data_IF_652078467132
#
_entry.id   IF_652078467132
#
_cell.length_a   1.000
_cell.length_b   1.000
_cell.length_c   1.000
_cell.angle_alpha   90.00
_cell.angle_beta   90.00
_cell.angle_gamma   90.00
#
_symmetry.space_group_name_H-M   'P 1'
#
loop_
_entity.id
_entity.type
_entity.pdbx_description
1 polymer ?
#
# COMPACT_ATOMS: atom_id res chain seq x y z
N UNK A 1 12.92 -13.56 -37.15
CA UNK A 1 13.51 -13.78 -35.46
C UNK A 1 14.54 -14.99 -35.26
N UNK A 2 14.35 -15.94 -36.18
CA UNK A 2 16.08 -16.74 -35.72
C UNK A 2 16.91 -16.28 -36.09
N UNK A 3 17.58 -15.67 -36.87
CA UNK A 3 18.46 -15.13 -37.22
C UNK A 3 19.00 -13.76 -36.62
N UNK A 4 18.31 -12.97 -35.35
CA UNK A 4 18.26 -11.97 -34.86
C UNK A 4 19.05 -12.44 -33.00
N UNK A 5 20.19 -11.31 -32.72
CA UNK A 5 20.69 -11.83 -31.31
C UNK A 5 19.83 -12.20 -30.49
N UNK A 6 19.92 -13.24 -29.20
CA UNK A 6 19.68 -13.95 -28.34
C UNK A 6 19.10 -12.71 -27.28
N UNK A 7 20.03 -11.79 -27.10
CA UNK A 7 19.51 -10.82 -26.25
C UNK A 7 18.91 -9.49 -27.01
N UNK A 8 18.83 -8.97 -27.82
CA UNK A 8 17.93 -8.11 -28.61
C UNK A 8 16.76 -8.57 -28.74
N UNK A 9 16.47 -9.66 -29.07
CA UNK A 9 15.77 -10.69 -29.50
C UNK A 9 14.28 -10.82 -27.87
N UNK A 10 15.34 -11.28 -26.75
CA UNK A 10 14.80 -10.40 -25.50
C UNK A 10 14.18 -8.76 -25.15
N UNK A 11 15.17 -8.40 -25.55
CA UNK A 11 14.54 -7.16 -25.33
C UNK A 11 13.34 -7.01 -26.11
N UNK A 12 13.19 -6.96 -27.24
CA UNK A 12 12.12 -6.72 -28.06
C UNK A 12 11.24 -7.63 -27.64
N UNK A 13 10.84 -8.68 -27.00
CA UNK A 13 10.01 -9.60 -26.72
C UNK A 13 9.47 -8.98 -25.08
N UNK A 14 10.36 -8.17 -24.17
CA UNK A 14 10.02 -7.63 -23.51
C UNK A 14 8.95 -6.22 -23.56
N UNK A 15 9.07 -5.79 -24.10
CA UNK A 15 8.16 -4.73 -24.65
C UNK A 15 6.45 -4.62 -25.29
N UNK A 16 6.80 -5.94 -25.30
CA UNK A 16 4.93 -7.03 -26.09
C UNK A 16 4.15 -7.40 -25.29
N UNK A 17 3.19 -7.11 -25.32
CA UNK A 17 1.71 -7.30 -24.74
C UNK A 17 1.75 -8.76 -24.43
N UNK A 18 0.96 -9.88 -23.27
CA UNK A 18 0.45 -10.94 -23.54
C UNK A 18 -0.14 -11.55 -24.16
N UNK A 19 -0.65 -10.47 -25.25
CA UNK A 19 -1.49 -11.43 -26.61
C UNK A 19 -0.34 -12.08 -27.52
N UNK A 20 0.39 -10.54 -27.59
CA UNK A 20 1.43 -11.06 -28.75
C UNK A 20 2.44 -12.11 -27.87
N UNK A 21 2.53 -11.66 -27.15
CA UNK A 21 3.48 -13.09 -26.27
C UNK A 21 3.29 -14.50 -26.55
N UNK A 22 2.00 -14.77 -26.28
CA UNK A 22 1.09 -15.92 -26.00
C UNK A 22 1.19 -15.93 -27.74
N UNK A 23 1.10 -15.36 -28.53
CA UNK A 23 1.35 -15.51 -30.19
C UNK A 23 2.60 -16.15 -30.65
N UNK A 24 3.88 -15.28 -29.97
CA UNK A 24 5.34 -15.30 -30.51
C UNK A 24 5.80 -17.09 -29.66
N UNK A 25 5.24 -17.26 -28.94
CA UNK A 25 5.69 -18.48 -28.39
C UNK A 25 5.20 -19.43 -28.95
N UNK A 26 4.21 -19.17 -30.26
CA UNK A 26 4.19 -20.59 -31.02
C UNK A 26 4.83 -20.67 -32.55
N UNK A 27 5.33 -19.45 -32.60
CA UNK A 27 5.86 -19.29 -33.93
C UNK A 27 6.95 -20.46 -33.88
N UNK A 28 8.35 -20.77 -32.76
CA UNK A 28 9.14 -21.15 -32.90
C UNK A 28 9.61 -21.80 -31.79
N UNK A 29 10.08 -23.15 -31.12
CA UNK A 29 10.71 -23.26 -30.05
C UNK A 29 11.55 -22.52 -29.53
N UNK A 30 12.72 -21.68 -30.15
CA UNK A 30 13.68 -20.30 -29.80
C UNK A 30 12.80 -19.23 -29.43
N UNK A 31 11.28 -18.91 -29.63
CA UNK A 31 10.60 -17.74 -29.40
C UNK A 31 9.67 -18.26 -28.28
N UNK A 32 9.68 -19.97 -28.42
CA UNK A 32 8.75 -20.68 -26.77
C UNK A 32 9.74 -19.98 -25.69
N UNK A 33 11.15 -20.35 -25.60
CA UNK A 33 11.79 -20.72 -25.08
C UNK A 33 12.03 -19.36 -23.92
N UNK A 34 12.01 -17.85 -25.18
CA UNK A 34 12.64 -17.10 -24.82
C UNK A 34 11.58 -15.83 -24.18
N UNK A 35 9.75 -16.57 -24.88
CA UNK A 35 8.40 -15.76 -24.37
C UNK A 35 7.75 -16.40 -23.50
N UNK A 36 7.98 -17.64 -22.96
CA UNK A 36 7.47 -18.50 -21.52
C UNK A 36 8.07 -17.85 -20.26
N UNK A 37 9.42 -17.53 -20.18
CA UNK A 37 9.81 -16.98 -19.06
C UNK A 37 9.39 -15.42 -19.05
N UNK A 38 9.45 -14.69 -19.79
CA UNK A 38 8.73 -13.39 -19.43
C UNK A 38 6.73 -13.34 -19.17
N UNK A 39 6.35 -14.43 -19.90
CA UNK A 39 4.86 -14.97 -20.21
C UNK A 39 4.66 -15.35 -18.55
N UNK A 40 5.32 -15.67 -17.54
CA UNK A 40 5.08 -16.55 -16.36
C UNK A 40 5.99 -16.34 -15.44
N UNK A 41 6.71 -14.84 -15.36
CA UNK A 41 7.62 -14.02 -14.68
C UNK A 41 7.02 -13.63 -13.07
N UNK A 42 5.60 -13.23 -13.31
CA UNK A 42 4.52 -13.48 -12.12
C UNK A 42 3.40 -14.69 -12.11
N UNK A 43 3.40 -15.44 -10.74
CA UNK A 43 2.32 -16.27 -10.25
C UNK A 43 1.47 -15.09 -9.51
N UNK A 44 0.27 -15.27 -10.10
CA UNK A 44 -1.16 -14.53 -8.80
C UNK A 44 -1.85 -15.65 -8.06
N UNK A 45 -1.83 -15.87 -6.95
CA UNK A 45 -2.17 -16.54 -5.95
C UNK A 45 -3.91 -15.79 -5.45
N UNK A 46 -5.15 -15.94 -6.42
CA UNK A 46 -5.80 -14.71 -5.99
C UNK A 46 -7.28 -15.58 -5.39
N UNK A 47 -8.32 -14.87 -4.52
CA UNK A 47 -9.47 -15.28 -4.36
C UNK A 47 -10.47 -15.44 -5.90
N UNK A 48 -11.54 -16.42 -5.50
CA UNK A 48 -12.36 -16.37 -6.97
C UNK A 48 -12.86 -15.12 -7.09
N UNK A 49 -12.85 -14.73 -8.44
CA UNK A 49 -13.94 -12.86 -8.20
C UNK A 49 -12.85 -11.91 -8.31
N UNK A 50 -11.94 -12.20 -8.02
CA UNK A 50 -10.51 -10.98 -7.58
C UNK A 50 -9.73 -10.75 -8.72
N UNK A 51 -10.16 -11.12 -10.43
CA UNK A 51 -9.62 -10.52 -11.11
C UNK A 51 -10.03 -9.19 -11.67
N UNK A 52 -9.43 -8.32 -10.33
CA UNK A 52 -9.32 -6.66 -10.72
C UNK A 52 -8.18 -6.81 -11.35
N UNK A 53 -8.39 -6.04 -12.62
CA UNK A 53 -7.35 -4.86 -13.29
C UNK A 53 -6.37 -3.76 -12.55
N UNK A 54 -6.53 -3.90 -11.26
CA UNK A 54 -6.63 -2.35 -10.65
C UNK A 54 -5.12 -2.66 -10.23
N UNK A 55 -4.03 -3.27 -10.78
CA UNK A 55 -2.68 -3.28 -10.80
C UNK A 55 -2.34 -2.34 -11.65
N UNK A 56 -2.04 -1.31 -11.05
CA UNK A 56 -1.68 0.53 -11.90
C UNK A 56 -0.25 0.24 -12.82
N UNK A 57 0.05 -0.81 -13.22
CA UNK A 57 1.24 -0.83 -14.32
C UNK A 57 0.53 -2.10 -15.42
N UNK A 58 -0.09 -1.85 -16.23
CA UNK A 58 -0.49 -2.76 -17.09
C UNK A 58 0.51 -3.00 -18.52
N UNK A 59 1.90 -2.55 -17.77
CA UNK A 59 3.37 -2.76 -18.79
C UNK A 59 4.55 -3.95 -18.13
N UNK A 60 3.54 -4.45 -16.99
CA UNK A 60 4.35 -5.25 -16.55
C UNK A 60 4.11 -7.07 -16.39
N UNK A 61 4.22 -7.14 -16.97
CA UNK A 61 4.12 -8.83 -17.62
C UNK A 61 3.21 -9.82 -17.43
N UNK A 62 3.05 -10.75 -18.47
CA UNK A 62 1.83 -11.64 -18.77
C UNK A 62 1.70 -12.61 -16.91
N UNK A 63 0.48 -12.72 -16.82
CA UNK A 63 0.23 -13.35 -15.08
C UNK A 63 -0.18 -14.73 -15.63
N UNK A 64 -0.32 -15.47 -14.68
CA UNK A 64 -0.75 -16.61 -13.83
C UNK A 64 -1.62 -16.48 -13.13
N UNK A 65 -3.20 -16.47 -13.03
CA UNK A 65 -3.67 -16.44 -11.42
C UNK A 65 -4.05 -17.81 -10.77
N UNK A 66 -3.98 -18.44 -10.17
CA UNK A 66 -4.92 -19.64 -9.66
C UNK A 66 -5.60 -19.04 -8.28
N UNK A 67 -6.99 -20.05 -8.06
CA UNK A 67 -7.18 -19.85 -6.94
C UNK A 67 -6.47 -20.32 -5.51
N UNK A 68 -6.01 -19.55 -4.63
CA UNK A 68 -5.31 -20.23 -3.28
C UNK A 68 -5.88 -20.75 -2.54
N UNK A 69 -7.04 -21.03 -2.12
CA UNK A 69 -7.96 -22.34 -2.09
C UNK A 69 -7.97 -23.63 -2.51
N UNK A 70 -7.74 -23.52 -3.70
CA UNK A 70 -7.52 -24.27 -4.55
C UNK A 70 -6.32 -25.03 -5.35
N UNK A 71 -5.23 -24.13 -4.61
CA UNK A 71 -3.76 -24.58 -5.22
C UNK A 71 -3.38 -25.85 -5.23
N UNK A 72 -3.59 -26.74 -4.61
CA UNK A 72 -3.31 -27.82 -4.44
C UNK A 72 -3.65 -28.68 -5.22
N UNK A 73 -5.11 -28.34 -6.41
CA UNK A 73 -5.88 -28.50 -7.23
C UNK A 73 -4.97 -28.30 -8.69
N UNK A 74 -4.00 -27.26 -8.33
CA UNK A 74 -3.16 -26.65 -9.98
C UNK A 74 -2.17 -26.75 -9.54
N UNK A 75 -1.41 -27.13 -8.60
CA UNK A 75 -0.07 -27.48 -8.38
C UNK A 75 0.57 -28.09 -9.48
N UNK A 76 -0.14 -28.86 -10.06
CA UNK A 76 0.95 -30.05 -10.90
C UNK A 76 0.92 -28.87 -12.17
N UNK A 77 -0.18 -28.22 -12.23
CA UNK A 77 0.17 -27.52 -13.64
C UNK A 77 0.79 -25.62 -13.86
N UNK A 78 1.01 -25.46 -12.72
CA UNK A 78 1.99 -23.98 -12.22
C UNK A 78 2.86 -24.49 -12.06
N UNK A 79 3.46 -25.63 -11.08
CA UNK A 79 5.25 -26.00 -11.14
C UNK A 79 6.13 -25.73 -12.47
N UNK A 80 5.63 -25.99 -13.27
CA UNK A 80 6.47 -26.07 -14.95
C UNK A 80 6.55 -24.70 -14.80
N UNK A 81 5.26 -24.03 -14.84
CA UNK A 81 5.50 -22.58 -15.35
C UNK A 81 6.28 -21.36 -13.84
N UNK A 82 6.32 -21.92 -12.61
CA UNK A 82 7.12 -21.15 -11.61
C UNK A 82 8.25 -21.41 -11.33
N UNK A 83 9.56 -21.73 -11.73
CA UNK A 83 10.78 -21.88 -12.43
C UNK A 83 11.11 -21.02 -13.05
N UNK A 84 10.07 -20.28 -13.77
CA UNK A 84 10.87 -18.77 -14.30
C UNK A 84 10.25 -17.54 -13.57
N UNK A 85 9.19 -18.01 -12.78
CA UNK A 85 8.75 -16.90 -11.86
C UNK A 85 10.07 -16.20 -10.67
N UNK A 86 9.81 -14.51 -11.05
CA UNK A 86 10.68 -13.86 -10.03
C UNK A 86 9.70 -13.02 -9.13
N UNK A 87 8.44 -13.66 -9.83
CA UNK A 87 7.64 -12.23 -8.88
C UNK A 87 6.14 -12.98 -8.22
N UNK A 88 5.91 -12.82 -7.32
CA UNK A 88 4.19 -13.24 -6.31
C UNK A 88 3.47 -12.11 -5.86
N UNK A 89 2.60 -12.49 -6.45
CA UNK A 89 0.87 -11.45 -5.65
C UNK A 89 0.02 -12.17 -5.03
N UNK A 90 0.04 -11.67 -3.68
CA UNK A 90 -0.52 -12.59 -3.11
C UNK A 90 -1.52 -11.99 -2.20
N UNK A 91 -3.17 -12.70 -2.63
CA UNK A 91 -4.44 -11.87 -2.91
C UNK A 91 -5.15 -12.59 -2.43
N UNK A 92 -5.27 -14.24 -1.89
CA UNK A 92 -6.14 -14.94 -1.23
C UNK A 92 -7.36 -14.23 -1.25
N UNK A 93 -8.92 -14.63 -1.40
CA UNK A 93 -9.85 -14.56 -0.64
C UNK A 93 -9.59 -15.37 1.00
N UNK A 94 -10.31 -14.82 1.60
CA UNK A 94 -10.24 -15.14 3.00
C UNK A 94 -11.72 -15.09 3.56
N UNK A 95 -12.23 -16.15 4.45
CA UNK A 95 -13.91 -16.79 4.65
C UNK A 95 -13.27 -16.58 6.09
N UNK A 96 -13.31 -14.98 6.77
CA UNK A 96 -13.22 -15.47 8.13
C UNK A 96 -14.61 -15.57 9.13
N UNK A 97 -14.38 -15.71 10.34
CA UNK A 97 -15.37 -16.05 11.21
C UNK A 97 -16.22 -14.72 11.70
N UNK A 98 -16.94 -14.47 12.00
CA UNK A 98 -17.75 -13.25 12.59
C UNK A 98 -18.05 -12.05 11.49
N UNK A 99 -17.81 -12.20 10.12
CA UNK A 99 -17.58 -11.18 9.33
C UNK A 99 -19.08 -10.29 8.86
N UNK A 100 -20.15 -11.61 9.12
CA UNK A 100 -20.91 -10.83 8.32
C UNK A 100 -21.74 -10.08 9.80
N UNK A 101 -21.67 -9.83 10.71
CA UNK A 101 -21.93 -9.63 12.54
C UNK A 101 -21.53 -8.44 12.53
N UNK A 102 -19.86 -8.15 12.26
CA UNK A 102 -19.41 -7.25 11.70
C UNK A 102 -20.04 -6.03 10.66
N UNK A 103 -20.03 -6.70 9.41
CA UNK A 103 -21.10 -5.84 8.56
C UNK A 103 -22.21 -5.50 8.51
N UNK A 104 -23.30 -6.17 9.28
CA UNK A 104 -24.32 -5.98 10.16
C UNK A 104 -24.22 -4.72 11.22
N UNK A 105 -22.79 -4.67 11.95
CA UNK A 105 -23.09 -3.52 12.86
C UNK A 105 -22.02 -2.26 11.76
N UNK A 106 -21.56 -2.15 10.65
CA UNK A 106 -21.09 -1.64 10.23
C UNK A 106 -21.93 -0.96 9.52
N UNK A 107 -23.09 -1.20 9.18
CA UNK A 107 -24.06 -0.66 8.52
C UNK A 107 -24.95 -0.22 9.24
N UNK A 108 -24.97 -0.48 10.51
CA UNK A 108 -25.93 0.42 11.70
C UNK A 108 -25.27 1.63 12.25
N UNK A 109 -23.76 1.37 12.13
CA UNK A 109 -23.01 2.65 12.60
C UNK A 109 -22.65 3.67 11.41
N UNK A 110 -22.69 3.14 10.00
CA UNK A 110 -23.29 4.63 8.82
C UNK A 110 -24.48 5.10 9.19
N UNK A 111 -25.32 5.21 9.98
CA UNK A 111 -26.78 5.57 9.77
C UNK A 111 -26.44 6.44 10.87
N UNK A 112 -25.34 6.81 11.67
CA UNK A 112 -25.25 7.70 12.45
C UNK A 112 -23.42 8.60 12.30
N UNK A 113 -22.86 7.71 11.01
CA UNK A 113 -21.78 8.71 10.03
C UNK A 113 -22.24 10.05 9.55
N UNK A 114 -21.28 10.93 9.61
CA UNK A 114 -21.59 12.00 8.88
C UNK A 114 -21.16 11.88 7.09
N UNK A 115 -22.09 12.61 6.40
CA UNK A 115 -22.09 12.33 4.97
C UNK A 115 -20.88 13.11 4.51
N UNK A 116 -19.99 11.76 3.58
CA UNK A 116 -18.51 12.61 2.84
C UNK A 116 -19.08 13.33 1.37
N UNK A 117 -18.42 14.53 1.02
CA UNK A 117 -18.22 14.73 0.23
C UNK A 117 -18.24 14.15 -1.37
N UNK A 118 -17.89 13.32 -1.28
CA UNK A 118 -17.51 12.21 -2.42
C UNK A 118 -18.73 11.35 -2.27
N UNK A 119 -19.65 11.14 -1.46
CA UNK A 119 -20.88 10.76 -1.14
C UNK A 119 -21.79 11.25 -2.02
N UNK A 120 -21.67 12.37 -2.36
CA UNK A 120 -22.72 12.97 -3.24
C UNK A 120 -22.46 13.20 -4.15
N UNK A 121 -23.39 12.48 -4.89
CA UNK A 121 -23.12 12.31 -6.37
C UNK A 121 -23.88 14.14 -7.18
N UNK A 122 -22.45 14.21 -7.39
CA UNK A 122 -23.01 16.14 -8.23
C UNK A 122 -23.31 16.03 -9.96
N UNK A 123 -23.65 14.40 -9.94
CA UNK A 123 -23.66 13.89 -11.89
C UNK A 123 -24.96 14.17 -11.77
N UNK A 124 -26.07 14.13 -11.44
CA UNK A 124 -27.52 14.19 -11.10
C UNK A 124 -28.01 15.34 -11.21
N UNK A 125 -27.39 16.37 -11.22
CA UNK A 125 -27.88 17.96 -11.94
C UNK A 125 -27.60 17.84 -13.32
N UNK A 126 -28.84 17.50 -14.19
CA UNK A 126 -29.12 17.75 -15.15
C UNK A 126 -28.56 19.26 -16.15
N UNK A 127 -28.26 19.37 -17.14
CA UNK A 127 -28.46 20.29 -17.85
C UNK A 127 -29.77 20.80 -18.07
N UNK A 128 -30.07 21.32 -17.25
CA UNK A 128 -30.93 22.56 -17.21
C UNK A 128 -30.67 23.85 -17.84
N UNK A 129 -30.28 24.37 -18.95
CA UNK A 129 -30.96 25.61 -19.21
C UNK A 129 -31.44 26.67 -18.81
N UNK A 130 -30.95 27.70 -18.32
CA UNK A 130 -31.71 28.80 -17.57
C UNK A 130 -31.33 29.48 -16.51
N UNK A 131 -30.80 31.06 -16.75
CA UNK A 131 -30.93 31.42 -15.57
C UNK A 131 -30.24 31.73 -14.52
N UNK A 132 -29.66 33.41 -14.89
CA UNK A 132 -28.85 34.06 -13.71
C UNK A 132 -29.87 34.90 -13.12
N UNK A 133 -29.98 34.13 -11.58
CA UNK A 133 -30.51 34.67 -10.48
C UNK A 133 -29.95 34.12 -9.66
N UNK A 134 -28.84 34.89 -8.51
CA UNK A 134 -28.69 34.66 -7.81
C UNK A 134 -29.04 34.39 -6.63
N UNK A 135 -28.66 33.79 -5.50
CA UNK A 135 -28.68 33.59 -4.18
C UNK A 135 -29.13 32.45 -3.31
N UNK A 136 -29.99 31.76 -3.53
CA UNK A 136 -30.49 30.86 -2.16
C UNK A 136 -30.96 29.70 -2.64
N UNK A 137 -30.46 28.98 -3.98
CA UNK A 137 -30.49 27.72 -3.91
C UNK A 137 -29.61 26.53 -3.70
N UNK A 138 -28.12 27.07 -3.26
CA UNK A 138 -27.13 26.15 -3.92
C UNK A 138 -26.82 25.45 -2.17
N UNK A 139 -27.40 25.84 -1.41
CA UNK A 139 -27.28 25.39 0.02
C UNK A 139 -28.62 24.11 0.59
N UNK A 140 -29.62 24.97 -0.41
CA UNK A 140 -30.68 23.75 -0.65
C UNK A 140 -30.54 22.65 -1.24
N UNK A 141 -29.81 22.78 -2.17
CA UNK A 141 -29.36 21.26 -2.84
C UNK A 141 -28.30 20.41 -2.26
N UNK A 142 -27.48 21.38 -2.01
CA UNK A 142 -26.66 20.49 -0.53
C UNK A 142 -27.13 19.99 0.27
N UNK A 143 -28.06 20.44 1.05
CA UNK A 143 -28.91 20.17 2.20
C UNK A 143 -29.33 18.47 1.62
N UNK A 144 -30.35 18.67 0.61
CA UNK A 144 -31.03 17.94 -0.32
C UNK A 144 -30.28 16.43 -0.92
N UNK A 145 -28.95 16.64 -0.90
CA UNK A 145 -28.27 15.58 -1.40
C UNK A 145 -27.47 14.64 0.12
N UNK A 146 -27.69 15.43 1.14
CA UNK A 146 -26.93 14.72 2.41
C UNK A 146 -28.18 14.39 2.86
N UNK A 147 -29.53 14.93 2.85
CA UNK A 147 -30.64 14.08 3.35
C UNK A 147 -31.06 12.82 2.56
N UNK A 148 -31.08 12.86 0.53
CA UNK A 148 -30.70 11.77 0.20
C UNK A 148 -29.57 10.43 0.63
N UNK A 149 -28.35 10.84 1.25
CA UNK A 149 -27.31 10.37 2.13
C UNK A 149 -27.93 9.69 2.76
N UNK A 150 -28.40 10.14 3.56
CA UNK A 150 -28.99 10.01 5.09
C UNK A 150 -29.96 9.01 5.48
N UNK A 151 -30.75 9.27 4.24
CA UNK A 151 -32.00 8.41 3.62
C UNK A 151 -31.56 6.99 3.40
N UNK A 152 -30.80 7.30 2.62
CA UNK A 152 -30.09 5.83 1.95
C UNK A 152 -29.30 4.89 3.17
N UNK A 153 -28.51 5.63 3.65
CA UNK A 153 -28.00 5.14 4.94
C UNK A 153 -28.81 4.40 5.58
N UNK A 154 -29.89 4.86 6.42
CA UNK A 154 -30.53 4.37 7.27
C UNK A 154 -31.99 3.05 7.15
N UNK A 155 -31.92 3.03 4.98
CA UNK A 155 -32.67 2.21 4.57
C UNK A 155 -31.72 0.99 4.30
N UNK A 156 -30.23 1.14 4.49
CA UNK A 156 -29.32 -0.07 3.66
C UNK A 156 -29.12 -1.15 4.34
N UNK A 157 -29.51 -1.30 5.68
CA UNK A 157 -29.52 -2.53 6.72
C UNK A 157 -30.76 -3.45 6.27
N UNK A 158 -31.61 -3.01 6.24
CA UNK A 158 -33.17 -3.30 5.88
C UNK A 158 -33.08 -3.70 4.33
N UNK A 159 -32.56 -3.32 3.61
CA UNK A 159 -32.49 -3.45 2.00
C UNK A 159 -31.77 -4.39 1.78
N UNK A 160 -30.59 -4.73 2.22
CA UNK A 160 -29.18 -5.76 1.89
C UNK A 160 -29.68 -7.09 3.04
N UNK A 161 -30.68 -7.18 3.88
CA UNK A 161 -30.84 -7.86 4.68
C UNK A 161 -31.11 -9.28 4.42
N UNK A 162 -32.29 -9.54 3.31
CA UNK A 162 -32.29 -10.40 2.84
C UNK A 162 -31.04 -11.67 1.73
N UNK A 163 -30.48 -10.07 1.31
CA UNK A 163 -29.03 -10.37 0.60
C UNK A 163 -27.75 -11.45 1.43
N UNK A 164 -28.02 -10.64 2.68
CA UNK A 164 -26.76 -10.71 3.87
C UNK A 164 -27.29 -12.52 4.10
N UNK A 165 -28.15 -12.63 4.37
CA UNK A 165 -28.98 -13.96 4.93
C UNK A 165 -28.64 -15.26 3.90
N UNK A 166 -28.74 -15.08 2.67
CA UNK A 166 -28.14 -16.09 1.87
C UNK A 166 -26.94 -16.00 1.62
N UNK A 167 -26.22 -15.13 1.55
CA UNK A 167 -24.50 -15.02 1.26
C UNK A 167 -24.32 -16.09 2.45
N UNK A 168 -24.81 -15.56 3.99
CA UNK A 168 -24.05 -15.97 5.41
C UNK A 168 -23.63 -17.43 5.26
N UNK A 169 -24.64 -18.57 5.07
CA UNK A 169 -24.84 -19.85 4.44
C UNK A 169 -23.58 -20.58 3.76
N UNK A 170 -23.61 -19.19 2.18
CA UNK A 170 -22.72 -19.74 1.09
C UNK A 170 -20.98 -19.74 1.67
N UNK A 171 -20.80 -18.32 3.08
CA UNK A 171 -19.02 -18.16 3.43
C UNK A 171 -19.12 -18.73 4.47
N UNK A 172 -20.26 -19.32 5.28
CA UNK A 172 -19.56 -20.48 6.07
C UNK A 172 -19.11 -22.01 5.42
N UNK A 173 -20.24 -22.35 4.66
CA UNK A 173 -19.69 -23.21 3.91
C UNK A 173 -18.05 -23.18 3.09
N UNK A 174 -17.66 -22.15 2.41
CA UNK A 174 -16.58 -21.57 2.04
C UNK A 174 -15.50 -21.46 3.19
N UNK A 175 -15.11 -21.03 4.29
CA UNK A 175 -15.18 -21.58 5.39
C UNK A 175 -14.74 -23.00 6.01
N UNK A 176 -15.63 -23.79 6.04
CA UNK A 176 -15.27 -25.31 5.94
C UNK A 176 -14.72 -25.56 5.12
N UNK A 177 -14.66 -25.19 3.89
CA UNK A 177 -13.50 -25.57 2.82
C UNK A 177 -12.21 -24.75 2.96
N UNK A 178 -12.32 -23.82 3.13
CA UNK A 178 -10.58 -23.17 3.87
C UNK A 178 -10.15 -23.86 4.49
N UNK A 179 -10.69 -24.22 6.13
CA UNK A 179 -10.40 -24.84 7.21
C UNK A 179 -10.01 -26.29 6.26
N UNK A 180 -10.97 -26.74 5.49
CA UNK A 180 -10.34 -28.05 5.84
C UNK A 180 -9.49 -28.78 4.44
N UNK A 181 -9.34 -27.53 4.26
CA UNK A 181 -8.40 -27.75 2.75
C UNK A 181 -6.63 -26.87 3.51
N UNK A 182 -6.34 -26.41 4.48
CA UNK A 182 -5.59 -25.75 4.93
C UNK A 182 -3.93 -26.38 4.56
N UNK A 183 -3.97 -27.55 5.37
CA UNK A 183 -2.52 -27.97 4.75
C UNK A 183 -2.04 -28.34 3.83
N UNK A 184 -3.25 -28.84 2.87
CA UNK A 184 -2.81 -29.09 1.87
C UNK A 184 -2.30 -28.04 0.71
N UNK A 185 -2.86 -26.51 0.88
CA UNK A 185 -2.67 -25.44 0.38
C UNK A 185 -1.43 -24.69 1.18
N UNK A 186 -1.72 -25.21 2.21
CA UNK A 186 0.39 -24.91 2.21
C UNK A 186 0.98 -25.49 1.92
N UNK A 187 1.08 -26.91 1.96
CA UNK A 187 1.88 -27.81 1.42
C UNK A 187 2.18 -27.44 -0.09
N UNK A 188 1.38 -27.05 -0.77
CA UNK A 188 1.48 -26.84 -2.04
C UNK A 188 1.91 -25.49 -2.11
N UNK A 189 1.79 -24.53 -1.46
CA UNK A 189 2.44 -22.89 -1.43
C UNK A 189 3.93 -23.23 -1.05
N UNK A 190 4.10 -24.26 -0.10
CA UNK A 190 5.53 -24.42 0.30
C UNK A 190 6.74 -25.23 -0.66
N UNK A 191 5.84 -25.69 -1.76
CA UNK A 191 5.88 -26.95 -3.67
C UNK A 191 6.27 -25.42 -4.33
N UNK A 192 5.24 -24.84 -4.18
CA UNK A 192 5.45 -23.65 -5.13
C UNK A 192 6.94 -22.49 -4.68
N UNK A 193 7.14 -22.07 -3.82
CA UNK A 193 7.88 -21.30 -3.88
C UNK A 193 9.34 -22.07 -3.43
N UNK A 194 9.40 -23.14 -3.70
CA UNK A 194 10.74 -23.90 -3.12
C UNK A 194 10.46 -24.29 -5.17
N UNK A 195 10.09 -24.20 -5.63
CA UNK A 195 10.43 -24.37 -7.34
C UNK A 195 10.41 -23.19 -8.19
N UNK A 196 10.57 -22.23 -7.31
CA UNK A 196 10.97 -20.36 -7.85
C UNK A 196 11.54 -20.14 -8.11
N UNK A 197 12.31 -18.66 -8.69
CA UNK A 197 13.03 -18.22 -8.67
C UNK A 197 12.83 -16.66 -7.74
N UNK A 198 11.92 -17.08 -7.00
CA UNK A 198 11.36 -15.83 -6.03
C UNK A 198 12.11 -14.84 -5.96
N UNK A 199 11.94 -13.62 -6.17
CA UNK A 199 12.65 -12.34 -5.65
C UNK A 199 11.59 -11.34 -5.54
N UNK A 200 10.24 -11.31 -5.55
CA UNK A 200 9.67 -9.74 -5.33
C UNK A 200 8.46 -10.50 -4.24
N UNK A 201 7.81 -10.08 -3.71
CA UNK A 201 6.90 -10.39 -3.50
C UNK A 201 5.52 -9.11 -3.32
N UNK A 202 4.19 -9.23 -3.38
CA UNK A 202 3.09 -8.25 -3.16
C UNK A 202 2.01 -8.87 -2.31
N UNK A 203 2.03 -8.51 -1.24
CA UNK A 203 0.34 -8.89 -0.64
C UNK A 203 -0.32 -7.77 -0.94
N UNK A 204 -1.39 -8.11 -1.25
CA UNK A 204 -2.44 -7.08 -1.81
C UNK A 204 -3.11 -7.04 -0.13
N UNK A 205 -4.38 -5.69 -0.84
CA UNK A 205 -5.08 -5.60 0.36
C UNK A 205 -6.52 -6.68 0.22
N UNK A 206 -6.82 -6.96 1.52
CA UNK A 206 -7.96 -8.12 1.03
C UNK A 206 -8.90 -7.07 0.94
N UNK A 207 -9.64 -7.88 0.00
CA UNK A 207 -11.00 -7.94 -0.70
C UNK A 207 -12.28 -7.94 -0.50
N UNK A 208 -13.62 -8.19 -0.01
CA UNK A 208 -14.20 -9.08 -0.55
C UNK A 208 -14.97 -9.36 -2.41
N UNK A 209 -14.17 -10.30 -2.45
CA UNK A 209 -14.88 -10.74 -3.77
C UNK A 209 -16.36 -10.83 -3.32
N UNK A 210 -17.33 -9.80 -3.89
CA UNK A 210 -19.17 -10.62 -4.04
C UNK A 210 -18.95 -11.73 -4.74
N UNK A 211 -19.90 -12.76 -4.32
CA UNK A 211 -20.20 -14.33 -5.08
C UNK A 211 -20.87 -13.87 -6.09
N UNK A 212 -19.95 -13.50 -7.44
CA UNK A 212 -20.68 -13.41 -9.11
C UNK A 212 -21.20 -12.12 -9.00
N UNK A 213 -22.62 -12.40 -10.29
CA UNK A 213 -23.24 -11.63 -11.24
C UNK A 213 -24.20 -10.94 -10.08
N UNK A 214 -24.76 -11.88 -8.73
CA UNK A 214 -25.80 -11.32 -7.96
C UNK A 214 -25.21 -10.54 -7.08
N UNK A 215 -24.21 -10.15 -6.90
CA UNK A 215 -23.17 -8.84 -5.67
C UNK A 215 -22.45 -7.65 -6.39
N UNK A 216 -22.74 -7.41 -7.85
CA UNK A 216 -22.19 -6.50 -8.21
C UNK A 216 -22.23 -5.48 -7.55
N UNK A 217 -23.58 -4.88 -6.70
CA UNK A 217 -23.66 -3.66 -5.72
C UNK A 217 -22.45 -3.91 -4.60
N UNK A 218 -22.01 -4.74 -4.10
CA UNK A 218 -21.31 -5.40 -2.73
C UNK A 218 -20.11 -5.22 -2.83
N UNK A 219 -18.87 -4.57 -3.71
CA UNK A 219 -17.58 -4.41 -3.81
C UNK A 219 -17.81 -2.70 -2.73
N UNK A 220 -17.74 -3.38 -1.64
CA UNK A 220 -16.77 -2.88 -0.65
C UNK A 220 -15.40 -3.43 -0.04
N UNK A 221 -14.75 -2.61 -0.10
CA UNK A 221 -13.57 -2.88 0.77
C UNK A 221 -13.11 -3.44 2.17
N UNK A 222 -13.39 -4.65 1.78
CA UNK A 222 -13.43 -5.13 3.56
C UNK A 222 -13.01 -5.24 4.55
N UNK A 223 -11.34 -4.79 4.01
CA UNK A 223 -10.24 -4.08 5.46
C UNK A 223 -11.03 -2.59 5.93
N UNK A 224 -12.32 -2.09 5.43
CA UNK A 224 -12.64 -0.75 6.46
C UNK A 224 -13.77 -1.79 7.36
N UNK A 225 -14.01 -2.82 7.11
CA UNK A 225 -14.90 -3.57 8.48
C UNK A 225 -13.87 -3.26 9.60
N UNK A 226 -12.78 -4.67 8.86
CA UNK A 226 -11.92 -4.80 9.43
C UNK A 226 -11.71 -4.02 10.70
N UNK A 227 -11.50 -2.44 10.12
CA UNK A 227 -11.09 -1.55 10.54
C UNK A 227 -11.40 -0.89 11.88
N UNK A 228 -12.65 -0.83 12.20
CA UNK A 228 -13.19 -1.05 12.94
C UNK A 228 -13.16 -1.76 14.32
N UNK A 229 -12.81 -3.01 14.08
CA UNK A 229 -12.16 -4.07 14.93
C UNK A 229 -10.79 -3.68 15.78
N UNK A 230 -9.55 -3.54 14.78
CA UNK A 230 -8.23 -3.66 15.08
C UNK A 230 -8.13 -4.67 15.21
N UNK A 231 -8.85 -5.70 15.62
CA UNK A 231 -8.06 -7.24 16.07
C UNK A 231 -7.61 -8.62 15.08
N UNK A 232 -7.94 -7.73 13.67
CA UNK A 232 -7.79 -8.95 12.49
C UNK A 232 -7.10 -8.21 11.15
N UNK A 233 -6.57 -8.74 10.87
CA UNK A 233 -5.61 -8.27 9.98
C UNK A 233 -5.52 -9.49 8.51
N UNK A 234 -5.50 -9.34 7.77
CA UNK A 234 -5.84 -10.72 6.34
C UNK A 234 -4.40 -10.49 6.29
N UNK A 235 -3.96 -9.50 5.87
CA UNK A 235 -3.20 -9.07 5.30
C UNK A 235 -1.63 -9.39 6.60
N UNK A 236 -1.47 -9.28 7.43
CA UNK A 236 -0.46 -9.39 8.62
C UNK A 236 -0.56 -11.22 8.50
N UNK A 237 -1.47 -12.08 8.60
CA UNK A 237 -1.58 -13.15 8.68
C UNK A 237 -1.11 -13.86 7.34
N UNK A 238 -1.23 -13.49 6.34
CA UNK A 238 -0.68 -13.65 5.14
C UNK A 238 1.00 -13.41 4.67
N UNK A 239 1.29 -12.36 5.60
CA UNK A 239 2.62 -12.00 5.96
C UNK A 239 3.06 -12.80 6.56
N UNK A 240 2.56 -13.29 7.70
CA UNK A 240 3.20 -14.60 8.49
C UNK A 240 3.35 -16.00 7.84
N UNK A 241 2.19 -16.04 6.87
CA UNK A 241 2.01 -17.40 5.96
C UNK A 241 3.26 -17.44 5.41
N UNK A 242 3.59 -16.20 4.43
CA UNK A 242 4.42 -16.42 3.54
C UNK A 242 5.87 -16.74 4.09
N UNK A 243 6.19 -16.10 5.04
CA UNK A 243 7.50 -16.09 5.92
C UNK A 243 7.49 -17.07 6.54
N UNK A 244 6.62 -17.87 6.68
CA UNK A 244 6.70 -19.73 6.94
C UNK A 244 7.27 -20.35 6.15
N UNK A 245 6.80 -20.06 5.02
CA UNK A 245 6.89 -20.90 3.85
C UNK A 245 8.36 -20.18 3.41
N UNK A 246 8.61 -18.75 3.23
CA UNK A 246 10.19 -18.48 2.80
C UNK A 246 11.06 -19.75 3.83
N UNK A 247 10.63 -19.16 5.09
CA UNK A 247 11.99 -19.98 6.17
C UNK A 247 12.33 -21.60 5.94
N UNK A 248 10.85 -22.31 5.93
CA UNK A 248 10.94 -23.55 5.50
C UNK A 248 11.85 -23.97 4.39
N UNK A 249 11.47 -22.74 3.24
CA UNK A 249 12.44 -23.04 2.03
C UNK A 249 13.59 -22.76 1.99
N UNK A 250 14.30 -22.22 2.91
CA UNK A 250 15.62 -20.90 2.90
C UNK A 250 15.81 -20.44 1.81
N UNK A 251 14.39 -19.65 1.43
CA UNK A 251 14.42 -18.57 0.09
C UNK A 251 14.47 -17.24 0.75
N UNK A 252 15.31 -16.44 0.26
CA UNK A 252 15.10 -15.08 0.71
C UNK A 252 14.24 -14.39 -0.71
N UNK A 253 13.97 -13.22 -0.56
CA UNK A 253 13.41 -12.24 -1.49
C UNK A 253 13.84 -11.00 -1.28
N UNK A 254 14.26 -10.06 -2.68
CA UNK A 254 14.99 -8.83 -2.53
C UNK A 254 13.69 -8.06 -2.15
N UNK A 255 12.92 -7.57 -2.73
CA UNK A 255 11.67 -6.91 -2.65
C UNK A 255 10.14 -7.54 -1.34
N UNK A 256 9.59 -6.66 -1.06
CA UNK A 256 8.68 -6.73 -0.26
C UNK A 256 7.49 -5.14 -0.53
N UNK A 257 6.26 -5.86 -0.94
CA UNK A 257 5.17 -5.06 -1.19
C UNK A 257 4.00 -5.34 0.21
N UNK A 258 3.54 -4.55 1.78
CA UNK A 258 2.36 -4.99 1.97
C UNK A 258 1.60 -4.07 1.97
N UNK A 259 0.39 -4.47 1.04
CA UNK A 259 -0.77 -3.14 1.32
C UNK A 259 -1.70 -3.51 2.77
N UNK A 260 -2.40 -2.44 3.08
CA UNK A 260 -3.07 -2.40 4.43
C UNK A 260 -2.89 -3.61 5.42
N UNK A 261 -1.74 -3.00 5.52
CA UNK A 261 -0.90 -3.65 6.82
C UNK A 261 -1.34 -2.81 7.92
N UNK A 262 -2.20 -3.84 9.30
CA UNK A 262 -2.16 -3.43 10.58
C UNK A 262 -0.56 -3.72 11.24
N UNK A 263 0.50 -2.72 11.54
CA UNK A 263 1.09 -3.14 12.85
C UNK A 263 1.20 -3.46 13.65
N UNK A 264 0.24 -3.31 14.48
CA UNK A 264 -0.24 -4.19 15.73
C UNK A 264 -0.48 -5.55 15.34
N UNK A 265 -1.13 -6.30 14.03
CA UNK A 265 -1.06 -7.70 14.30
C UNK A 265 0.41 -8.84 13.58
N UNK A 266 1.49 -7.72 13.43
CA UNK A 266 2.62 -8.12 13.11
C UNK A 266 3.58 -8.50 14.41
N UNK A 267 3.95 -10.18 14.92
CA UNK A 267 4.56 -10.76 15.02
C UNK A 267 6.46 -10.54 15.21
N UNK A 268 6.75 -10.87 16.13
CA UNK A 268 8.62 -11.13 15.98
C UNK A 268 8.47 -12.40 16.21
N UNK A 269 8.62 -13.34 14.70
CA UNK A 269 8.40 -14.93 14.70
C UNK A 269 10.04 -15.15 14.05
N UNK A 270 10.99 -16.65 14.84
CA UNK A 270 12.09 -17.18 13.84
C UNK A 270 11.54 -17.05 12.35
N UNK A 271 10.20 -16.99 11.55
CA UNK A 271 10.41 -17.39 10.21
C UNK A 271 9.61 -15.62 9.37
N UNK A 272 9.56 -14.52 10.19
CA UNK A 272 9.22 -13.09 10.33
C UNK A 272 10.91 -12.80 10.11
N UNK A 273 11.53 -12.78 10.68
CA UNK A 273 13.05 -12.52 11.19
C UNK A 273 13.93 -12.99 9.96
N UNK A 274 14.00 -14.09 9.34
CA UNK A 274 14.43 -15.11 7.97
C UNK A 274 13.50 -14.02 6.94
N UNK A 275 12.12 -13.74 6.96
CA UNK A 275 11.62 -13.38 5.54
C UNK A 275 12.00 -11.55 5.52
N UNK A 276 12.43 -11.23 6.44
CA UNK A 276 13.22 -9.37 6.25
C UNK A 276 14.60 -9.59 5.65
N UNK A 277 15.46 -10.84 6.11
CA UNK A 277 16.65 -11.17 5.71
C UNK A 277 16.48 -10.74 4.08
N UNK A 278 18.05 -10.23 3.48
CA UNK A 278 18.23 -10.35 2.23
C UNK A 278 17.50 -9.28 1.41
N UNK A 279 16.17 -8.74 1.86
CA UNK A 279 15.24 -7.68 1.84
C UNK A 279 16.07 -6.26 1.06
N UNK A 280 15.95 -5.55 -0.15
CA UNK A 280 16.63 -4.55 -0.83
C UNK A 280 15.39 -3.72 -0.80
N UNK A 281 14.32 -3.88 -0.84
CA UNK A 281 13.27 -2.85 -1.36
C UNK A 281 11.95 -3.28 0.00
N UNK A 282 11.67 -2.59 1.06
CA UNK A 282 10.40 -2.39 1.45
C UNK A 282 9.20 -1.78 1.01
N UNK A 283 8.17 -2.23 0.86
CA UNK A 283 7.23 -1.07 1.20
C UNK A 283 6.04 -1.56 1.59
N UNK A 284 5.37 -0.47 3.03
CA UNK A 284 4.67 -1.08 3.72
C UNK A 284 3.54 -0.09 3.46
N UNK A 285 2.59 -0.12 3.07
CA UNK A 285 1.00 0.37 2.99
C UNK A 285 0.53 0.66 4.84
N UNK A 286 0.83 1.32 5.56
CA UNK A 286 0.39 0.79 6.98
C UNK A 286 -1.25 1.30 7.10
N UNK A 287 -1.97 0.54 7.73
CA UNK A 287 -3.35 1.09 7.80
C UNK A 287 -3.53 0.89 9.47
N UNK A 288 -4.28 1.37 10.18
CA UNK A 288 -4.64 1.88 11.81
C UNK A 288 -2.87 2.17 12.29
N UNK A 289 -2.49 3.60 12.04
CA UNK A 289 -0.86 4.19 12.27
C UNK A 289 -1.52 4.45 13.63
N UNK A 290 -2.31 4.56 14.49
CA UNK A 290 -2.64 5.14 15.56
C UNK A 290 -1.71 4.49 17.00
N UNK A 291 -1.12 3.34 16.45
CA UNK A 291 -0.14 2.69 17.48
C UNK A 291 1.23 3.15 17.20
N UNK A 292 1.30 4.14 16.64
CA UNK A 292 2.47 4.99 16.22
C UNK A 292 2.53 6.29 16.78
N UNK A 293 1.31 7.05 17.41
CA UNK A 293 0.68 7.94 18.17
C UNK A 293 1.89 8.07 19.14
N UNK A 294 2.41 9.36 19.41
CA UNK A 294 3.59 9.78 20.42
C UNK A 294 2.94 9.05 22.04
N UNK A 295 1.48 9.51 22.17
CA UNK A 295 1.03 8.45 23.41
C UNK A 295 0.38 7.68 23.57
N UNK A 296 0.83 6.62 22.27
CA UNK A 296 1.09 5.14 22.50
C UNK A 296 1.51 4.30 22.81
N UNK A 297 1.38 3.28 24.24
CA UNK A 297 2.02 2.60 24.91
C UNK A 297 2.25 1.22 24.11
N UNK A 298 1.79 0.94 22.52
CA UNK A 298 2.13 -0.25 21.85
C UNK A 298 3.45 -0.33 21.52
N UNK A 299 3.71 -1.28 21.78
CA UNK A 299 4.97 -2.33 21.44
C UNK A 299 5.32 -2.64 19.85
N UNK A 300 5.83 -2.63 18.86
CA UNK A 300 5.68 -3.18 17.58
C UNK A 300 6.88 -3.93 17.08
N UNK A 301 6.70 -5.21 16.75
CA UNK A 301 7.56 -5.96 16.00
C UNK A 301 8.10 -5.50 14.92
N UNK A 302 7.99 -4.44 14.22
CA UNK A 302 8.82 -3.86 13.29
C UNK A 302 10.08 -3.28 13.21
N UNK A 303 10.67 -2.48 14.59
CA UNK A 303 12.03 -2.18 14.71
C UNK A 303 13.24 -4.00 14.44
N UNK A 304 12.60 -4.91 15.62
CA UNK A 304 13.57 -6.08 15.61
C UNK A 304 13.32 -6.84 14.03
N UNK A 305 12.06 -6.77 13.83
CA UNK A 305 12.23 -7.50 11.85
C UNK A 305 13.12 -6.66 10.78
N UNK A 306 13.33 -5.03 10.95
CA UNK A 306 13.42 -4.18 10.33
C UNK A 306 15.23 -4.36 10.55
N UNK A 307 15.66 -4.83 11.87
CA UNK A 307 17.14 -4.94 11.59
C UNK A 307 17.24 -6.21 10.85
N UNK A 308 16.74 -6.70 11.17
CA UNK A 308 17.03 -8.31 10.00
C UNK A 308 17.33 -8.05 8.80
N UNK A 309 16.63 -7.13 7.95
CA UNK A 309 16.53 -6.57 6.87
C UNK A 309 17.69 -5.37 6.79
N UNK A 310 18.57 -4.85 7.82
CA UNK A 310 19.53 -3.77 7.69
C UNK A 310 20.71 -3.56 6.97
N UNK A 311 21.21 -4.88 6.77
CA UNK A 311 22.50 -5.12 6.16
C UNK A 311 22.39 -4.77 4.37
N UNK A 312 21.47 -5.18 4.16
CA UNK A 312 20.87 -5.07 2.95
C UNK A 312 19.93 -4.43 2.07
N UNK A 313 19.26 -3.71 3.16
CA UNK A 313 18.26 -2.63 2.52
C UNK A 313 18.53 -1.09 2.08
N UNK A 314 17.72 -1.08 0.98
CA UNK A 314 18.42 0.05 -0.08
C UNK A 314 17.33 1.11 -0.61
N UNK A 315 15.98 0.50 -0.08
CA UNK A 315 14.66 1.84 -0.24
C UNK A 315 13.61 1.23 1.05
N UNK A 316 13.17 2.35 1.61
CA UNK A 316 12.40 2.03 2.29
C UNK A 316 10.83 3.00 1.87
N UNK A 317 9.96 2.60 1.83
CA UNK A 317 8.19 3.28 1.46
C UNK A 317 7.59 3.59 2.85
N UNK A 318 7.06 3.91 3.37
CA UNK A 318 5.88 4.06 4.72
C UNK A 318 5.04 4.70 3.85
N UNK A 319 3.67 3.81 3.68
CA UNK A 319 2.88 4.81 3.23
C UNK A 319 1.62 4.56 4.12
N UNK A 320 0.94 5.68 4.83
CA UNK A 320 -0.32 5.87 6.03
C UNK A 320 -1.23 6.21 5.41
N UNK A 321 -2.59 5.89 5.36
CA UNK A 321 -3.88 6.79 5.03
C UNK A 321 -3.78 6.09 2.96
N UNK A 322 -5.15 6.09 2.56
CA UNK A 322 -4.93 6.17 1.11
C UNK A 322 -6.46 6.34 0.77
N UNK A 323 -7.48 7.33 1.13
CA UNK A 323 -8.74 7.81 0.93
C UNK A 323 -9.00 9.10 1.29
N UNK A 324 -9.42 9.26 2.39
CA UNK A 324 -10.06 11.02 2.43
C UNK A 324 -9.89 10.52 4.59
N UNK A 325 -9.46 11.79 4.99
CA UNK A 325 -8.50 12.69 4.97
C UNK A 325 -7.59 11.71 4.51
N UNK A 326 -6.39 12.35 3.15
CA UNK A 326 -5.11 11.90 3.09
C UNK A 326 -3.88 11.99 3.68
N UNK A 327 -4.33 11.77 5.06
CA UNK A 327 -3.32 11.92 6.63
C UNK A 327 -4.72 11.33 7.76
N UNK A 328 -4.00 10.82 8.74
CA UNK A 328 -4.57 10.27 9.77
C UNK A 328 -5.63 11.27 10.35
N UNK A 329 -6.78 11.17 10.75
CA UNK A 329 -7.35 12.02 11.21
C UNK A 329 -7.05 12.90 12.86
N UNK A 330 -5.88 12.47 13.29
CA UNK A 330 -5.22 12.91 14.32
C UNK A 330 -4.12 12.91 14.98
N UNK A 331 -3.69 13.63 15.73
CA UNK A 331 -1.98 13.08 16.36
C UNK A 331 -0.84 13.15 15.95
N UNK A 332 -0.26 13.16 16.94
CA UNK A 332 1.79 13.05 15.95
C UNK A 332 1.81 11.79 15.85
N UNK A 333 2.31 11.11 15.25
CA UNK A 333 2.94 10.00 14.92
C UNK A 333 4.68 9.92 15.28
N UNK A 334 5.45 9.31 15.93
CA UNK A 334 6.63 8.91 15.80
C UNK A 334 7.10 8.02 15.00
N UNK A 335 7.98 8.61 14.30
CA UNK A 335 8.71 7.16 13.49
C UNK A 335 9.78 6.49 14.39
N UNK A 336 10.11 6.60 15.31
CA UNK A 336 10.40 5.64 16.38
C UNK A 336 10.30 5.13 16.72
N UNK A 337 9.00 4.57 16.74
CA UNK A 337 7.93 3.43 17.04
C UNK A 337 7.87 2.46 16.19
N UNK A 338 8.54 2.75 14.54
CA UNK A 338 9.19 1.64 13.73
C UNK A 338 10.77 1.35 13.77
N UNK A 339 11.62 2.71 13.96
CA UNK A 339 13.04 2.58 13.28
C UNK A 339 13.18 2.77 14.65
N UNK A 340 13.00 2.74 15.94
CA UNK A 340 14.09 2.77 17.18
C UNK A 340 13.84 1.53 17.92
N UNK A 341 15.35 1.49 18.27
CA UNK A 341 15.35 -0.40 19.09
C UNK A 341 15.84 0.29 20.44
N UNK A 342 14.45 -0.06 21.67
CA UNK A 342 14.20 0.34 22.95
C UNK A 342 15.30 -0.40 23.48
N UNK A 343 16.20 -1.65 23.27
CA UNK A 343 16.99 -2.27 24.15
C UNK A 343 18.23 -1.41 23.78
N UNK A 344 18.94 -0.97 23.00
CA UNK A 344 20.05 -0.50 22.51
C UNK A 344 19.91 1.25 22.62
N UNK A 345 18.77 1.89 23.09
CA UNK A 345 18.37 3.43 22.34
C UNK A 345 19.01 4.02 21.67
N UNK A 346 18.85 3.39 20.18
CA UNK A 346 19.42 3.74 19.18
C UNK A 346 18.31 3.96 18.34
N UNK A 347 17.99 4.69 16.78
CA UNK A 347 17.82 4.92 16.16
C UNK A 347 18.54 3.88 15.12
N UNK A 348 17.38 3.00 14.13
CA UNK A 348 18.08 1.98 13.47
C UNK A 348 18.75 2.38 12.46
N UNK A 349 20.30 2.35 12.02
CA UNK A 349 20.99 2.29 10.99
C UNK A 349 21.03 1.30 9.76
N UNK A 350 20.83 1.83 8.79
CA UNK A 350 20.98 0.84 7.33
C UNK A 350 21.81 1.22 5.94
N UNK A 351 23.33 0.82 6.44
CA UNK A 351 24.56 1.45 5.47
C UNK A 351 24.05 1.23 4.18
N UNK A 352 23.14 0.48 3.28
CA UNK A 352 22.91 1.10 1.99
C UNK A 352 21.79 1.14 2.15
N UNK A 353 21.50 2.16 2.73
CA UNK A 353 19.72 2.93 2.57
C UNK A 353 20.14 4.17 1.80
N UNK A 354 19.49 4.25 0.00
CA UNK A 354 19.70 5.12 -0.52
C UNK A 354 18.51 5.86 -0.51
N UNK A 355 17.03 5.17 -0.58
CA UNK A 355 15.94 6.33 -0.44
C UNK A 355 15.25 5.78 0.64
N UNK A 356 14.24 7.06 1.37
CA UNK A 356 13.07 6.58 2.15
C UNK A 356 11.92 7.77 1.29
N UNK A 357 11.39 7.06 1.51
CA UNK A 357 9.55 7.46 1.13
C UNK A 357 8.47 7.54 2.56
N UNK A 358 8.21 8.76 2.54
CA UNK A 358 6.62 8.57 3.19
C UNK A 358 5.83 9.09 3.08
N UNK A 359 4.12 8.91 2.92
CA UNK A 359 3.49 8.95 2.98
C UNK A 359 2.16 9.16 3.41
N UNK A 360 1.58 10.48 3.24
CA UNK A 360 0.05 10.10 4.38
C UNK A 360 0.77 10.39 5.64
N UNK A 361 1.12 10.95 6.21
CA UNK A 361 1.61 10.75 7.91
C UNK A 361 1.60 11.84 8.35
N UNK A 362 1.53 12.62 9.60
CA UNK A 362 1.37 13.48 10.82
C UNK A 362 2.48 13.12 11.64
N UNK A 363 3.52 14.06 11.33
CA UNK A 363 4.96 13.01 12.19
C UNK A 363 5.75 14.21 12.50
N UNK A 364 5.93 13.74 14.16
CA UNK A 364 7.63 14.55 14.51
C UNK A 364 8.36 14.75 13.94
N UNK A 365 8.48 16.21 13.75
CA UNK A 365 9.74 16.53 12.76
C UNK A 365 11.24 16.29 13.16
N UNK A 366 11.83 16.19 14.84
CA UNK A 366 12.55 15.55 15.14
C UNK A 366 12.69 14.22 15.18
N UNK A 367 11.77 13.73 15.61
CA UNK A 367 12.02 11.81 14.91
C UNK A 367 12.20 11.59 13.47
N UNK A 368 11.77 12.33 12.61
CA UNK A 368 11.87 12.22 11.11
C UNK A 368 13.40 12.34 10.84
N UNK A 369 14.00 13.37 11.45
CA UNK A 369 15.13 14.32 11.11
C UNK A 369 16.23 13.27 12.13
N UNK A 370 15.89 12.67 13.43
CA UNK A 370 16.90 11.64 13.91
C UNK A 370 16.94 10.35 13.39
N UNK A 371 16.24 9.74 12.12
CA UNK A 371 16.24 8.40 11.58
C UNK A 371 16.48 8.93 10.21
N UNK A 372 16.81 9.93 9.28
CA UNK A 372 17.20 10.35 8.40
C UNK A 372 18.98 10.52 8.96
N UNK A 373 19.06 11.20 9.89
CA UNK A 373 20.75 11.59 10.07
C UNK A 373 21.27 10.34 10.29
N UNK A 374 20.59 9.50 11.05
CA UNK A 374 21.15 8.00 11.31
C UNK A 374 21.76 7.45 9.92
N UNK A 375 21.24 7.46 8.70
CA UNK A 375 21.06 6.94 7.75
C UNK A 375 22.49 7.73 6.51
N UNK A 376 23.48 6.66 6.36
CA UNK A 376 24.69 7.39 6.23
C UNK A 376 25.31 7.49 4.68
N UNK A 377 24.30 7.04 4.03
CA UNK A 377 24.50 6.55 2.39
C UNK A 377 22.65 7.08 1.91
N UNK A 378 22.36 7.52 2.02
CA UNK A 378 20.82 8.35 2.21
C UNK A 378 20.92 9.56 1.47
N UNK A 379 20.51 9.03 0.08
CA UNK A 379 20.53 10.04 -1.34
C UNK A 379 18.91 10.52 -1.27
N UNK A 380 17.96 9.78 -1.70
CA UNK A 380 16.65 10.40 -2.07
C UNK A 380 16.00 10.61 -0.88
N UNK A 381 14.92 11.54 -0.63
CA UNK A 381 13.97 11.94 0.32
C UNK A 381 12.68 11.68 -1.04
N UNK A 382 11.64 11.03 -0.49
CA UNK A 382 10.27 11.59 -1.01
C UNK A 382 9.18 11.78 0.17
N UNK A 383 8.30 12.81 -0.06
CA UNK A 383 6.97 13.29 0.84
C UNK A 383 5.61 13.52 0.34
N UNK A 384 4.90 12.68 0.48
CA UNK A 384 3.55 13.40 0.22
C UNK A 384 2.68 12.76 1.16
N UNK A 385 1.65 14.44 0.75
CA UNK A 385 0.96 14.32 2.14
C UNK A 385 1.66 14.32 3.51
N UNK A 386 2.84 14.64 3.76
CA UNK A 386 2.88 15.30 5.20
C UNK A 386 2.51 16.17 5.51
N UNK A 387 2.74 16.54 7.11
CA UNK A 387 2.45 17.14 7.83
C UNK A 387 3.45 17.52 8.68
N UNK A 388 4.25 18.29 9.11
CA UNK A 388 5.43 18.43 10.18
C UNK A 388 4.93 19.13 11.41
N UNK A 389 4.61 18.52 12.52
CA UNK A 389 3.73 19.08 13.87
C UNK A 389 4.58 18.85 14.79
N UNK A 390 5.67 19.43 14.45
CA UNK A 390 6.59 20.29 15.50
C UNK A 390 6.61 21.71 15.49
N UNK A 391 6.40 22.55 16.75
CA UNK A 391 6.53 23.92 16.70
C UNK A 391 7.94 24.42 16.49
N UNK A 392 7.76 25.00 16.11
CA UNK A 392 9.13 26.25 14.75
C UNK A 392 9.95 25.22 14.33
N UNK A 393 9.60 23.94 13.80
CA UNK A 393 10.08 22.88 12.73
C UNK A 393 9.18 22.80 11.64
N UNK A 394 9.45 23.66 10.83
CA UNK A 394 8.47 23.87 9.30
C UNK A 394 9.44 23.07 8.41
N UNK A 395 9.53 23.42 7.13
CA UNK A 395 9.96 22.57 5.88
C UNK A 395 11.55 22.94 5.39
N UNK A 396 11.50 24.62 5.92
CA UNK A 396 12.48 25.10 5.62
C UNK A 396 13.65 24.50 6.80
N UNK A 397 13.14 24.50 7.87
CA UNK A 397 14.33 23.85 9.23
C UNK A 397 14.27 22.59 8.89
N UNK A 398 13.54 21.35 8.21
CA UNK A 398 13.74 20.37 8.11
C UNK A 398 14.84 20.13 6.75
N UNK A 399 14.51 21.12 5.87
CA UNK A 399 15.60 21.07 4.36
C UNK A 399 17.08 21.60 4.77
N UNK A 400 17.37 22.43 6.13
CA UNK A 400 18.51 22.97 6.37
C UNK A 400 19.21 22.07 7.59
N UNK A 401 18.43 21.18 7.78
CA UNK A 401 18.66 20.34 9.05
C UNK A 401 19.18 18.85 8.47
N UNK A 402 18.74 18.46 6.72
CA UNK A 402 19.05 17.46 6.12
C UNK A 402 20.57 17.14 5.94
N UNK A 403 21.14 15.95 6.07
CA UNK A 403 22.30 15.11 5.95
C UNK A 403 23.32 15.86 4.57
N UNK A 404 24.44 15.58 4.60
CA UNK A 404 24.89 16.44 3.21
C UNK A 404 25.02 15.58 1.98
N UNK A 405 24.66 14.04 2.64
CA UNK A 405 24.54 13.07 1.68
C UNK A 405 23.26 13.05 0.59
N UNK A 406 22.21 13.99 1.34
CA UNK A 406 20.63 14.00 0.71
C UNK A 406 20.88 14.90 -0.67
N UNK A 407 20.80 14.11 -1.43
CA UNK A 407 20.99 14.67 -2.96
C UNK A 407 19.55 15.37 -3.58
N UNK A 408 18.45 14.86 -3.64
CA UNK A 408 17.27 14.77 -3.93
C UNK A 408 16.38 14.99 -2.52
N UNK A 409 15.53 16.17 -2.74
CA UNK A 409 14.16 16.04 -1.90
C UNK A 409 12.90 16.28 -2.78
N UNK A 410 12.35 15.08 -2.90
CA UNK A 410 11.07 15.24 -3.66
C UNK A 410 9.54 15.59 -2.94
N UNK A 411 8.76 16.31 -3.14
CA UNK A 411 7.95 17.01 -2.40
C UNK A 411 6.26 17.05 -3.23
N UNK A 412 5.12 16.23 -3.22
CA UNK A 412 3.98 16.19 -3.56
C UNK A 412 2.60 16.15 -3.08
N UNK A 413 1.77 16.62 -3.32
CA UNK A 413 0.27 16.79 -2.40
C UNK A 413 0.21 17.80 -1.18
N UNK A 414 -0.49 17.32 -0.66
CA UNK A 414 -1.11 18.88 0.29
C UNK A 414 -0.33 18.34 1.19
N UNK A 415 0.47 19.09 1.96
CA UNK A 415 1.56 19.51 2.77
C UNK A 415 1.61 20.50 3.66
N UNK A 416 1.87 20.55 5.16
CA UNK A 416 1.68 21.69 6.35
C UNK A 416 2.66 21.69 6.65
N UNK A 417 3.15 22.27 7.57
CA UNK A 417 3.96 22.34 9.40
C UNK A 417 3.32 23.52 10.18
N UNK A 418 3.77 23.35 11.54
CA UNK A 418 3.72 24.48 12.47
C UNK A 418 1.79 23.93 12.82
N UNK A 419 1.53 24.31 14.47
CA UNK A 419 0.44 24.23 14.73
C UNK A 419 -0.27 25.08 14.68
N UNK A 420 -1.49 25.80 13.74
CA UNK A 420 -2.19 26.58 14.07
C UNK A 420 -3.26 26.96 15.31
N UNK A 421 -2.53 28.11 16.31
CA UNK A 421 -2.97 28.34 17.67
C UNK A 421 -4.12 27.26 18.50
N UNK A 422 -3.76 26.59 19.12
CA UNK A 422 -4.90 25.30 19.76
C UNK A 422 -4.35 24.83 20.59
N UNK A 423 -4.94 24.09 21.48
CA UNK A 423 -4.57 23.15 22.64
C UNK A 423 -4.86 21.96 22.14
N UNK A 424 -5.26 21.57 21.08
CA UNK A 424 -5.82 20.61 20.30
C UNK A 424 -4.82 19.67 19.09
N UNK A 425 -4.71 18.38 19.39
CA UNK A 425 -4.10 17.71 18.40
C UNK A 425 -4.08 18.30 17.01
N UNK A 426 -3.09 17.35 16.10
CA UNK A 426 -3.06 17.79 14.79
C UNK A 426 -4.66 17.13 14.18
N UNK A 427 -5.39 18.11 13.42
CA UNK A 427 -6.61 17.55 12.83
C UNK A 427 -6.34 17.93 11.44
N UNK A 428 -6.47 16.20 10.40
CA UNK A 428 -6.29 16.39 8.90
C UNK A 428 -6.94 17.58 8.13
N UNK A 429 -8.31 17.55 8.56
CA UNK A 429 -9.03 18.40 7.45
C UNK A 429 -8.23 20.01 7.45
N UNK A 430 -7.76 20.34 8.64
CA UNK A 430 -7.56 21.82 8.81
C UNK A 430 -6.31 22.54 8.29
N UNK A 431 -5.51 21.48 8.31
CA UNK A 431 -3.45 21.83 8.44
C UNK A 431 -3.15 21.50 7.31
N UNK A 432 -3.32 21.52 6.38
CA UNK A 432 -2.59 20.36 5.15
C UNK A 432 -3.27 21.53 4.13
N UNK A 433 -2.44 22.47 3.25
CA UNK A 433 -3.04 23.12 2.09
C UNK A 433 -2.02 22.38 0.76
N UNK A 434 -2.86 22.53 -0.36
CA UNK A 434 -2.31 21.86 -1.46
C UNK A 434 -0.43 22.68 -1.96
N UNK A 435 0.24 21.75 -2.19
CA UNK A 435 1.36 22.09 -2.59
C UNK A 435 1.62 23.13 -4.09
N UNK A 436 1.74 24.08 -3.69
CA UNK A 436 2.31 24.75 -5.45
C UNK A 436 3.77 25.40 -5.51
N UNK A 437 4.26 24.87 -5.79
CA UNK A 437 5.61 25.22 -6.89
C UNK A 437 5.78 27.00 -6.95
N UNK A 438 4.78 27.53 -7.91
CA UNK A 438 4.61 29.12 -7.96
C UNK A 438 4.52 29.56 -6.81
N UNK A 439 3.58 29.42 -5.65
CA UNK A 439 3.82 30.38 -4.14
C UNK A 439 4.83 29.85 -3.17
N UNK A 440 5.65 28.64 -3.07
CA UNK A 440 6.48 28.48 -1.84
C UNK A 440 7.52 28.18 -2.74
N UNK A 441 8.44 28.93 -3.05
CA UNK A 441 9.95 29.11 -3.34
C UNK A 441 10.82 28.98 -1.90
N UNK A 442 10.18 28.37 -1.21
CA UNK A 442 10.69 28.37 0.58
C UNK A 442 12.27 27.99 0.41
N UNK A 443 12.89 26.77 -0.24
CA UNK A 443 14.01 25.75 0.02
C UNK A 443 15.16 26.54 -1.02
N UNK A 444 15.01 27.23 -1.80
CA UNK A 444 16.54 27.79 -2.27
C UNK A 444 17.10 29.05 -1.31
N UNK A 445 16.82 29.26 -0.52
CA UNK A 445 17.84 29.78 0.69
C UNK A 445 18.38 29.14 1.35
N UNK A 446 17.67 27.83 1.48
CA UNK A 446 18.21 26.84 2.52
C UNK A 446 19.10 25.58 1.66
N UNK A 447 19.60 26.62 -0.03
CA UNK A 447 20.70 25.65 -0.64
C UNK A 447 19.86 24.46 -1.83
N UNK A 448 18.75 24.61 -1.72
CA UNK A 448 18.02 23.96 -2.54
C UNK A 448 17.14 24.14 -3.75
N UNK A 449 17.64 24.09 -5.16
CA UNK A 449 17.59 24.30 -6.61
C UNK A 449 16.26 23.67 -6.44
N UNK A 450 15.13 24.08 -6.35
CA UNK A 450 13.30 22.95 -7.05
C UNK A 450 13.17 23.21 -8.82
N UNK A 451 12.13 22.03 -8.39
CA UNK A 451 12.06 22.00 -10.30
C UNK A 451 10.52 21.30 -10.08
N UNK A 452 9.65 21.90 -10.56
CA UNK A 452 8.29 21.47 -11.34
C UNK A 452 8.29 20.09 -12.02
N UNK A 453 7.73 18.98 -11.51
CA UNK A 453 8.05 17.38 -12.22
C UNK A 453 6.62 17.49 -12.85
N UNK A 454 5.30 17.68 -12.53
CA UNK A 454 4.22 17.69 -12.54
C UNK A 454 3.33 18.50 -11.63
N UNK A 455 1.82 18.50 -12.15
CA UNK A 455 1.03 19.88 -11.18
C UNK A 455 1.29 19.98 -9.97
N UNK A 456 1.54 18.52 -9.26
CA UNK A 456 1.08 18.48 -7.46
C UNK A 456 2.63 17.60 -7.26
N UNK A 457 3.67 17.84 -7.85
CA UNK A 457 4.83 17.14 -7.49
C UNK A 457 6.31 18.06 -7.74
N UNK A 458 7.35 18.49 -6.89
CA UNK A 458 8.57 19.64 -6.88
C UNK A 458 9.68 18.30 -6.17
N UNK A 459 10.19 18.01 -7.50
CA UNK A 459 11.72 18.13 -7.10
C UNK A 459 12.67 19.26 -6.93
N UNK A 460 13.38 18.90 -5.78
CA UNK A 460 14.49 19.77 -5.29
C UNK A 460 15.82 18.67 -5.10
N UNK A 461 17.18 19.65 -5.67
CA UNK A 461 18.13 19.31 -5.61
C UNK A 461 19.31 19.84 -5.20
N UNK A 462 20.00 19.47 -4.38
CA UNK A 462 20.90 20.41 -3.96
C UNK A 462 21.87 21.43 -4.59
N UNK A 463 22.22 22.54 -4.05
CA UNK A 463 22.99 23.60 -5.26
C UNK A 463 24.48 23.07 -4.78
N UNK A 464 24.93 22.73 -5.49
CA UNK A 464 26.70 22.18 -5.40
C UNK A 464 27.19 23.65 -5.42
N UNK A 465 27.79 23.94 -4.22
CA UNK A 465 28.46 24.69 -4.27
C UNK A 465 29.65 24.90 -4.94
N UNK A 466 30.00 25.41 -6.12
CA UNK A 466 31.18 25.48 -6.94
C UNK A 466 31.88 26.04 -5.75
N UNK A 467 33.17 25.94 -5.19
CA UNK A 467 34.17 26.18 -4.70
C UNK A 467 34.82 25.20 -4.55
N UNK A 468 35.84 25.56 -5.25
CA UNK A 468 37.38 25.62 -5.80
C UNK A 468 38.15 25.40 -7.04
N UNK A 469 38.36 26.17 -8.07
CA UNK A 469 39.04 26.33 -8.75
C UNK A 469 39.66 27.69 -8.17
N UNK A 470 41.15 27.45 -7.80
CA UNK A 470 41.95 29.02 -7.44
C UNK A 470 42.53 29.56 -8.56
#
# INVERSE_FOLDING_TARGET
MERMPVELLRNVLQELGPSSLKNVRLVSKRCAELATPILFSVIKLVGKGHISNRIADPRRLPKRSVEFGKLHEAIAEVLPLARNAAGLVFAPAVYREGFWDDYRTYLNQQIDEPVEEVEMDYSEDGDEDGGDDGGEDEEDRYEARIQRVIARRAARPEVERDQIQETEEHWNLKRQEQEANSEKVEASLLELISCTNLKELEIQAWEFAGFGAGFGGLCFESFVIDSYRKVSSPTAHHLHLIARCLHKCGRHIEKLHVRALNPEMIQDSLAMRFAFEGLRHIRLNLYHVDSLLENSSFDHALPHLLEHAGPTLERIELVAGSRWPRLPSRGVHLLSKIFYQKETSKTLSFPNLRSFRLVSLIVSTPSLLEFITAQPKIAKLEFSYVYLATLGMGWESLASALPASVEILEVSGSLGHEPIAGSDDPIAYNWCADWKYSEKQLLTESGWKGEAVDSIRTQFRRIENSSNEE
#
